data_IF_348693470473
#
_entry.id   IF_348693470473
#
_cell.length_a   1.000
_cell.length_b   1.000
_cell.length_c   1.000
_cell.angle_alpha   90.00
_cell.angle_beta   90.00
_cell.angle_gamma   90.00
#
_symmetry.space_group_name_H-M   'P 1'
#
loop_
_entity.id
_entity.type
_entity.pdbx_description
1 polymer ?
#
# COMPACT_ATOMS: atom_id res chain seq x y z
N UNK A 1 24.22 -27.14 -17.90
CA UNK A 1 25.43 -25.59 -17.23
C UNK A 1 24.51 -25.05 -16.17
N UNK A 2 25.26 -24.66 -14.88
CA UNK A 2 23.80 -23.88 -14.90
C UNK A 2 24.50 -22.60 -15.23
N UNK A 3 23.64 -21.23 -15.43
CA UNK A 3 24.00 -19.87 -15.79
C UNK A 3 24.17 -19.18 -14.30
N UNK A 4 25.38 -18.90 -14.19
CA UNK A 4 25.82 -18.23 -12.52
C UNK A 4 25.11 -17.13 -13.07
N UNK A 5 23.61 -16.37 -12.29
CA UNK A 5 23.41 -15.16 -12.55
C UNK A 5 24.04 -14.63 -11.46
N UNK A 6 24.34 -13.17 -11.93
CA UNK A 6 25.40 -12.55 -10.59
C UNK A 6 24.80 -11.61 -9.53
N UNK A 7 25.00 -12.67 -8.17
CA UNK A 7 24.57 -12.22 -7.42
C UNK A 7 24.66 -10.72 -6.95
N UNK A 8 25.00 -9.63 -7.59
CA UNK A 8 25.79 -8.35 -7.34
C UNK A 8 24.45 -7.58 -7.26
N UNK A 9 23.00 -7.50 -8.01
CA UNK A 9 22.15 -7.06 -8.71
C UNK A 9 21.11 -6.87 -6.99
N UNK A 10 21.48 -7.56 -6.14
CA UNK A 10 20.33 -7.26 -5.20
C UNK A 10 20.83 -6.50 -4.32
N UNK A 11 22.21 -6.24 -4.21
CA UNK A 11 22.36 -4.78 -3.56
C UNK A 11 23.00 -3.49 -3.59
N UNK A 12 22.39 -3.30 -4.85
CA UNK A 12 21.60 -1.56 -5.25
C UNK A 12 20.86 -0.99 -4.13
N UNK A 13 21.54 0.33 -3.77
CA UNK A 13 20.71 0.67 -3.07
C UNK A 13 19.42 1.54 -2.92
N UNK A 14 18.21 1.23 -2.98
CA UNK A 14 17.10 1.46 -2.88
C UNK A 14 17.27 3.49 -3.48
N UNK A 15 16.49 3.38 -4.23
CA UNK A 15 16.18 4.78 -4.70
C UNK A 15 15.77 6.06 -3.55
N UNK A 16 16.51 6.99 -3.44
CA UNK A 16 15.81 8.00 -2.79
C UNK A 16 14.66 8.37 -3.02
N UNK A 17 13.75 8.47 -1.62
CA UNK A 17 12.47 9.41 -1.84
C UNK A 17 11.85 10.69 -2.16
N UNK A 18 11.33 10.46 -3.50
CA UNK A 18 10.59 11.49 -4.14
C UNK A 18 10.39 12.58 -3.20
N UNK A 19 10.56 14.22 -3.24
CA UNK A 19 10.71 15.18 -2.82
C UNK A 19 8.89 14.80 -3.17
N UNK A 20 8.34 15.19 -1.78
CA UNK A 20 6.73 15.55 -1.69
C UNK A 20 6.28 17.03 -1.82
N UNK A 21 5.65 17.17 -2.94
CA UNK A 21 4.89 18.61 -2.77
C UNK A 21 3.76 18.73 -1.79
N UNK A 22 4.02 20.44 -0.80
CA UNK A 22 3.80 20.54 -0.03
C UNK A 22 2.18 20.93 0.58
N UNK A 23 1.60 20.53 -0.37
CA UNK A 23 -0.04 20.89 -0.43
C UNK A 23 -1.51 20.24 -0.14
N UNK A 24 -0.44 18.66 -0.24
CA UNK A 24 -2.01 17.88 0.08
C UNK A 24 -0.72 16.27 0.70
N UNK A 25 -1.77 15.89 2.00
CA UNK A 25 -0.56 14.76 2.74
C UNK A 25 -0.53 13.74 1.93
N UNK A 26 0.08 12.69 2.66
CA UNK A 26 0.29 11.52 1.42
C UNK A 26 -0.59 10.19 1.25
N UNK A 27 -0.90 9.30 0.26
CA UNK A 27 -2.05 8.63 0.06
C UNK A 27 -1.02 7.21 0.76
N UNK A 28 -1.61 6.44 1.89
CA UNK A 28 -1.65 5.16 2.15
C UNK A 28 -2.55 4.09 1.10
N UNK A 29 -1.73 3.09 0.49
CA UNK A 29 -2.46 2.08 -0.02
C UNK A 29 -1.71 0.71 1.13
N UNK A 30 -2.64 -0.14 1.25
CA UNK A 30 -2.75 -1.43 2.07
C UNK A 30 -3.11 -2.61 1.09
N UNK A 31 -1.97 -3.22 0.94
CA UNK A 31 -1.90 -4.85 0.30
C UNK A 31 -0.97 -5.74 1.29
N UNK A 32 -0.88 -6.35 1.68
CA UNK A 32 0.33 -7.00 2.62
C UNK A 32 0.27 -8.20 1.76
N UNK A 33 -0.90 -9.52 0.53
CA UNK A 33 -0.70 -10.11 0.38
C UNK A 33 0.24 -11.49 0.31
N UNK A 34 0.37 -12.30 -0.22
CA UNK A 34 1.52 -13.30 -1.17
C UNK A 34 1.90 -12.46 -2.23
N UNK A 35 2.94 -13.13 -2.76
CA UNK A 35 3.73 -12.56 -3.51
C UNK A 35 2.98 -12.16 -4.86
N UNK A 36 1.95 -13.49 -5.41
CA UNK A 36 1.00 -13.47 -5.87
C UNK A 36 0.02 -12.32 -6.14
N UNK A 37 -0.97 -12.22 -4.96
CA UNK A 37 -1.73 -10.93 -4.63
C UNK A 37 -0.76 -9.56 -4.83
N UNK A 38 0.30 -9.08 -4.59
CA UNK A 38 1.01 -8.14 -5.12
C UNK A 38 1.27 -8.18 -6.20
N UNK A 39 1.60 -8.89 -7.19
CA UNK A 39 1.53 -8.98 -9.05
C UNK A 39 0.29 -8.69 -9.22
N UNK A 40 -0.75 -8.87 -9.16
CA UNK A 40 -2.10 -8.57 -9.25
C UNK A 40 -2.41 -6.80 -8.75
N UNK A 41 -1.86 -6.64 -7.97
CA UNK A 41 -2.26 -5.60 -7.31
C UNK A 41 -1.64 -4.20 -8.22
N UNK A 42 -0.30 -4.65 -9.02
CA UNK A 42 0.36 -4.17 -10.22
C UNK A 42 -0.08 -2.68 -10.82
N UNK A 43 -1.42 -3.55 -11.14
CA UNK A 43 -2.68 -2.59 -12.31
C UNK A 43 -3.44 -1.71 -11.40
N UNK A 44 -3.67 -1.94 -10.15
CA UNK A 44 -4.59 -1.25 -9.13
C UNK A 44 -3.25 0.25 -8.84
N UNK A 45 -1.85 -0.14 -8.52
CA UNK A 45 -1.09 0.55 -8.08
C UNK A 45 -0.76 1.40 -9.44
N UNK A 46 -0.67 0.87 -10.56
CA UNK A 46 -0.03 1.86 -11.15
C UNK A 46 -1.89 3.05 -11.56
N UNK A 47 -2.73 2.44 -11.70
CA UNK A 47 -3.95 3.49 -12.17
C UNK A 47 -3.89 4.59 -10.58
N UNK A 48 -3.63 3.90 -9.49
CA UNK A 48 -3.57 5.08 -8.41
C UNK A 48 -2.41 6.01 -8.47
N UNK A 49 -1.12 5.54 -9.52
CA UNK A 49 -0.43 6.88 -9.39
C UNK A 49 -0.88 7.83 -11.03
N UNK A 50 -1.16 7.32 -12.04
CA UNK A 50 -2.08 7.94 -12.52
C UNK A 50 -2.86 9.02 -12.31
N UNK A 51 -4.06 8.17 -11.40
CA UNK A 51 -4.37 9.01 -11.29
C UNK A 51 -3.98 10.43 -10.11
N UNK A 52 -2.84 9.73 -9.05
CA UNK A 52 -2.31 10.90 -8.01
C UNK A 52 -0.62 11.03 -8.45
N UNK A 53 -0.56 11.45 -9.46
CA UNK A 53 0.39 11.56 -10.49
C UNK A 53 1.62 12.33 -9.59
N UNK A 54 1.31 13.67 -9.01
CA UNK A 54 1.89 14.34 -7.58
C UNK A 54 1.79 14.38 -6.83
N UNK A 55 1.21 12.97 -5.95
CA UNK A 55 1.08 12.59 -4.58
C UNK A 55 2.28 11.68 -4.17
N UNK A 56 2.86 11.50 -3.09
CA UNK A 56 3.69 10.76 -2.16
C UNK A 56 2.19 9.41 -1.65
N UNK A 57 2.75 8.20 -2.59
CA UNK A 57 1.98 7.27 -2.47
C UNK A 57 3.13 5.87 -1.69
N UNK A 58 2.44 5.59 -0.66
CA UNK A 58 3.35 4.89 0.71
C UNK A 58 2.02 3.22 0.44
N UNK A 59 3.02 2.36 0.28
CA UNK A 59 2.54 1.04 0.24
C UNK A 59 2.62 0.54 1.85
N UNK A 60 2.05 -0.29 2.37
CA UNK A 60 2.09 -0.79 3.35
C UNK A 60 1.94 -2.29 3.20
N UNK A 61 2.75 -2.97 2.66
CA UNK A 61 2.79 -4.33 2.91
C UNK A 61 3.79 -5.19 3.45
N UNK A 62 3.26 -6.46 3.09
CA UNK A 62 3.89 -7.66 4.45
C UNK A 62 5.68 -7.12 4.41
N UNK A 63 6.54 -7.67 5.41
CA UNK A 63 8.08 -7.32 5.79
C UNK A 63 8.98 -7.98 4.83
N UNK A 64 8.26 -9.38 4.29
CA UNK A 64 9.92 -10.23 3.13
C UNK A 64 9.12 -9.51 1.91
N UNK A 65 8.18 -8.72 1.73
CA UNK A 65 7.97 -8.28 0.42
C UNK A 65 8.18 -6.87 0.46
N UNK A 66 8.94 -6.25 1.21
CA UNK A 66 9.42 -4.30 1.05
C UNK A 66 10.37 -4.44 -0.11
N UNK A 67 11.33 -5.12 0.31
CA UNK A 67 12.82 -5.05 -0.65
C UNK A 67 11.84 -5.28 -2.12
N UNK A 68 11.21 -5.99 -2.61
CA UNK A 68 10.35 -6.35 -4.05
C UNK A 68 9.69 -5.34 -4.40
N UNK A 69 8.64 -4.69 -3.14
CA UNK A 69 7.52 -3.48 -3.42
C UNK A 69 8.47 -1.88 -3.95
N UNK A 70 9.63 -1.97 -3.17
CA UNK A 70 10.59 -1.00 -3.22
C UNK A 70 11.15 -0.55 -4.58
N UNK A 71 11.07 -1.44 -5.39
CA UNK A 71 11.27 -0.79 -6.52
C UNK A 71 9.74 -1.09 -7.86
N UNK A 72 9.26 -1.11 -7.52
CA UNK A 72 7.54 -1.04 -8.20
C UNK A 72 7.48 0.46 -8.23
N UNK A 73 7.60 1.35 -9.36
CA UNK A 73 7.53 2.56 -10.28
C UNK A 73 6.52 3.26 -9.88
N UNK A 74 5.46 2.62 -9.11
CA UNK A 74 4.32 3.04 -9.33
C UNK A 74 3.97 3.76 -7.24
N UNK A 75 5.12 2.84 -6.64
CA UNK A 75 5.14 3.85 -5.06
C UNK A 75 5.96 4.63 -4.93
N UNK A 76 6.09 5.40 -4.16
CA UNK A 76 7.51 6.18 -3.72
C UNK A 76 8.19 5.43 -2.57
N UNK A 77 7.04 5.20 -1.44
CA UNK A 77 7.61 4.61 -0.02
C UNK A 77 7.07 2.92 0.21
N UNK A 78 7.59 2.14 0.87
CA UNK A 78 7.10 0.80 1.31
C UNK A 78 7.65 0.98 2.69
N UNK A 79 6.18 0.77 3.25
CA UNK A 79 6.17 0.55 5.27
C UNK A 79 6.03 -1.06 5.40
N UNK A 80 6.82 -1.78 5.91
CA UNK A 80 6.59 -3.10 6.25
C UNK A 80 5.88 -3.71 7.53
N UNK A 81 4.59 -4.60 7.40
CA UNK A 81 3.99 -5.16 8.07
C UNK A 81 4.48 -6.78 8.68
N UNK A 82 4.87 -6.27 9.94
CA UNK A 82 5.63 -7.64 10.58
C UNK A 82 4.45 -8.70 10.78
N UNK A 83 3.27 -8.46 10.16
CA UNK A 83 2.10 -9.29 10.61
C UNK A 83 2.04 -10.21 11.89
N UNK A 84 2.52 -9.44 12.89
CA UNK A 84 2.70 -10.12 14.49
C UNK A 84 1.58 -10.59 14.94
N UNK A 85 0.86 -11.72 15.38
CA UNK A 85 0.40 -11.40 15.96
C UNK A 85 -0.04 -10.71 17.23
N UNK A 86 -1.17 -10.74 17.32
CA UNK A 86 -2.26 -9.39 17.86
C UNK A 86 -1.57 -9.35 19.52
N UNK A 87 -1.26 -10.36 20.13
CA UNK A 87 -0.24 -10.17 21.72
C UNK A 87 1.14 -9.59 21.56
N UNK A 88 1.31 -9.71 20.49
CA UNK A 88 2.76 -8.64 20.04
C UNK A 88 2.55 -7.33 19.82
N UNK A 89 2.27 -7.07 21.16
CA UNK A 89 1.53 -5.14 21.50
C UNK A 89 2.76 -4.70 20.94
N UNK A 90 4.04 -5.19 21.42
CA UNK A 90 5.19 -4.47 20.78
C UNK A 90 5.14 -3.55 19.42
N UNK A 91 5.37 -4.63 18.66
CA UNK A 91 5.32 -4.60 17.25
C UNK A 91 4.01 -3.51 16.27
N UNK A 92 2.99 -4.70 16.74
CA UNK A 92 1.97 -3.95 16.12
C UNK A 92 1.69 -2.46 16.43
N UNK A 93 2.46 -1.87 18.18
CA UNK A 93 2.13 -0.16 18.17
C UNK A 93 3.17 0.40 17.65
N UNK A 94 4.35 -0.45 17.02
CA UNK A 94 5.48 0.73 16.59
C UNK A 94 4.68 0.89 15.32
N UNK A 95 4.25 0.26 14.44
CA UNK A 95 3.82 0.18 12.95
C UNK A 95 2.81 1.05 13.49
N UNK A 96 1.63 1.13 14.23
CA UNK A 96 0.68 1.93 13.95
C UNK A 96 0.95 3.12 14.47
N UNK A 97 2.09 3.47 15.26
CA UNK A 97 2.91 4.42 15.79
C UNK A 97 3.17 5.45 14.67
N UNK A 98 3.46 4.51 13.62
CA UNK A 98 4.53 4.86 12.35
C UNK A 98 3.45 5.87 11.21
N UNK A 99 2.15 4.64 11.26
CA UNK A 99 1.32 5.03 10.68
C UNK A 99 0.60 6.41 11.06
N UNK A 100 -0.07 6.46 12.20
CA UNK A 100 0.17 7.69 13.16
C UNK A 100 0.62 8.84 12.42
N UNK A 101 2.10 8.62 12.88
CA UNK A 101 2.51 9.88 12.58
C UNK A 101 2.92 10.58 11.35
N UNK A 102 2.30 9.54 10.08
CA UNK A 102 2.35 10.10 8.82
C UNK A 102 1.41 10.99 8.30
N UNK A 103 0.33 10.89 8.98
CA UNK A 103 -0.86 12.13 8.69
C UNK A 103 -1.49 11.94 7.19
N UNK A 104 -2.01 10.61 6.95
CA UNK A 104 -2.56 9.93 5.59
C UNK A 104 -3.57 10.59 5.46
N UNK A 105 -3.77 11.39 4.56
CA UNK A 105 -4.87 12.29 4.40
C UNK A 105 -6.02 11.00 3.35
N UNK A 106 -5.60 10.18 2.41
CA UNK A 106 -6.45 8.94 1.89
C UNK A 106 -5.62 7.94 1.91
N UNK A 107 -6.96 6.80 2.25
CA UNK A 107 -6.08 5.44 2.71
C UNK A 107 -7.18 4.38 1.53
N UNK A 108 -6.01 3.59 0.68
CA UNK A 108 -6.95 2.84 -0.23
C UNK A 108 -6.67 1.49 0.33
N UNK A 109 -7.35 0.83 0.99
CA UNK A 109 -7.66 -0.75 1.49
C UNK A 109 -7.97 -1.96 0.44
N UNK A 110 -6.79 -2.17 -0.19
CA UNK A 110 -7.07 -3.12 -1.22
C UNK A 110 -7.48 -4.38 -0.50
N UNK A 111 -6.44 -4.69 0.74
CA UNK A 111 -6.48 -5.51 1.47
C UNK A 111 -7.87 -6.29 2.22
N UNK A 112 -8.41 -5.55 2.60
CA UNK A 112 -10.11 -5.48 3.21
C UNK A 112 -10.12 -6.86 4.33
N UNK A 113 -9.15 -7.01 5.17
CA UNK A 113 -9.24 -7.87 5.85
C UNK A 113 -9.40 -7.40 7.30
N UNK A 114 -9.73 -8.52 8.69
CA UNK A 114 -10.05 -8.32 9.81
C UNK A 114 -8.68 -7.12 10.30
N UNK A 115 -7.53 -7.22 9.81
CA UNK A 115 -6.47 -6.33 10.40
C UNK A 115 -6.49 -4.93 9.88
N UNK A 116 -7.09 -5.27 8.83
CA UNK A 116 -6.95 -3.99 8.18
C UNK A 116 -8.22 -2.66 8.64
N UNK A 117 -9.31 -3.83 9.01
CA UNK A 117 -10.57 -2.86 10.01
C UNK A 117 -9.92 -2.46 11.44
N UNK A 118 -8.91 -2.97 12.09
CA UNK A 118 -8.44 -2.84 13.14
C UNK A 118 -7.21 -1.79 13.01
N UNK A 119 -6.46 -1.67 12.11
CA UNK A 119 -5.84 -0.37 11.94
C UNK A 119 -6.78 0.81 11.32
N UNK A 120 -7.95 0.84 10.56
CA UNK A 120 -8.46 1.55 10.84
C UNK A 120 -9.10 2.54 11.79
N UNK A 121 -9.67 1.90 12.75
CA UNK A 121 -9.94 1.89 14.11
C UNK A 121 -9.04 2.66 15.00
N UNK A 122 -7.80 2.11 14.74
CA UNK A 122 -6.72 2.73 15.66
C UNK A 122 -5.82 3.92 14.99
N UNK A 123 -6.23 4.05 13.67
CA UNK A 123 -5.27 5.48 12.91
C UNK A 123 -6.21 6.83 13.65
N UNK A 124 -5.76 7.50 13.20
CA UNK A 124 -6.33 9.40 13.34
C UNK A 124 -7.62 9.02 11.62
N UNK A 125 -9.17 9.28 11.72
CA UNK A 125 -9.49 9.45 10.45
C UNK A 125 -8.89 10.09 9.49
N UNK A 126 -8.59 9.41 8.72
CA UNK A 126 -8.12 10.18 7.07
C UNK A 126 -9.45 10.85 6.56
N UNK A 127 -9.06 11.74 5.76
CA UNK A 127 -10.15 12.24 4.94
C UNK A 127 -11.19 11.47 4.26
N UNK A 128 -10.40 10.79 3.94
CA UNK A 128 -10.97 9.59 3.00
C UNK A 128 -10.49 8.11 3.36
N UNK A 129 -10.84 6.81 3.82
CA UNK A 129 -10.87 5.50 3.92
C UNK A 129 -11.78 4.88 2.73
N UNK A 130 -11.04 4.58 1.53
CA UNK A 130 -11.60 3.65 0.58
C UNK A 130 -11.47 2.77 1.15
N UNK A 131 -12.17 1.34 1.08
CA UNK A 131 -11.93 -0.20 1.38
C UNK A 131 -12.73 -0.85 0.15
N UNK A 132 -12.05 -1.44 -0.47
CA UNK A 132 -12.27 -2.27 -1.65
C UNK A 132 -13.72 -3.35 -1.34
N UNK A 133 -14.75 -3.07 -1.95
CA UNK A 133 -16.32 -3.72 -1.15
C UNK A 133 -15.92 -4.99 -2.45
N UNK A 134 -15.95 -6.07 -2.17
CA UNK A 134 -15.87 -7.65 -3.37
C UNK A 134 -17.68 -8.05 -3.08
N UNK A 135 -18.19 -7.76 -3.90
CA UNK A 135 -19.84 -8.14 -4.17
C UNK A 135 -20.05 -9.83 -4.25
N UNK A 136 -19.02 -10.41 -4.87
CA UNK A 136 -19.31 -11.75 -4.79
C UNK A 136 -18.31 -12.55 -3.62
N UNK A 137 -17.71 -12.34 -2.46
CA UNK A 137 -17.67 -12.88 -1.88
C UNK A 137 -16.62 -13.94 -2.23
N UNK A 138 -15.83 -13.97 -3.19
CA UNK A 138 -14.70 -14.58 -3.70
C UNK A 138 -13.35 -13.91 -3.53
N UNK A 139 -12.87 -14.28 -2.73
CA UNK A 139 -11.22 -13.28 -2.64
C UNK A 139 -10.20 -13.13 -3.63
N UNK A 140 -10.75 -12.88 -4.99
CA UNK A 140 -9.70 -12.46 -5.43
C UNK A 140 -10.42 -11.25 -6.47
N UNK A 141 -9.39 -9.91 -6.08
CA UNK A 141 -10.13 -9.02 -6.69
C UNK A 141 -9.97 -8.80 -8.37
N UNK A 142 -10.64 -8.69 -8.81
CA UNK A 142 -11.14 -8.13 -10.33
C UNK A 142 -10.50 -7.00 -10.84
N UNK A 143 -10.09 -6.54 -11.69
CA UNK A 143 -9.51 -5.08 -12.15
C UNK A 143 -10.51 -4.24 -12.19
N UNK A 144 -12.31 -4.29 -12.78
CA UNK A 144 -12.95 -3.69 -12.32
C UNK A 144 -13.24 -2.76 -10.31
N UNK A 145 -13.28 -4.14 -9.78
CA UNK A 145 -13.21 -3.59 -8.42
C UNK A 145 -12.28 -2.21 -7.90
N UNK A 146 -10.84 -2.70 -8.54
CA UNK A 146 -9.97 -1.27 -8.35
C UNK A 146 -10.21 -0.60 -9.06
N UNK A 147 -10.49 -0.19 -10.17
CA UNK A 147 -10.85 1.05 -10.83
C UNK A 147 -12.49 2.06 -10.77
N UNK A 148 -13.03 0.95 -10.36
CA UNK A 148 -14.08 1.16 -9.28
C UNK A 148 -13.80 2.23 -7.77
N UNK A 149 -12.86 1.50 -7.31
CA UNK A 149 -12.65 1.80 -6.02
C UNK A 149 -11.58 3.43 -6.34
N UNK A 150 -10.83 3.59 -7.77
CA UNK A 150 -10.20 4.63 -7.49
C UNK A 150 -11.03 5.65 -8.10
N UNK A 151 -11.89 5.44 -9.09
CA UNK A 151 -13.08 6.28 -9.02
C UNK A 151 -13.84 7.27 -8.63
N UNK A 152 -14.58 6.31 -7.42
CA UNK A 152 -14.73 6.77 -6.51
C UNK A 152 -13.67 7.66 -5.49
N UNK A 153 -12.80 7.52 -5.11
CA UNK A 153 -12.08 8.55 -4.58
C UNK A 153 -11.22 9.77 -5.01
N UNK A 154 -11.59 9.57 -6.70
CA UNK A 154 -11.00 10.67 -7.34
C UNK A 154 -11.23 12.23 -7.58
N UNK A 155 -12.90 12.27 -7.63
CA UNK A 155 -13.46 13.34 -8.07
C UNK A 155 -14.39 13.75 -6.86
N UNK A 156 -13.98 15.02 -6.42
CA UNK A 156 -14.89 16.01 -6.25
C UNK A 156 -15.55 16.89 -7.12
N UNK A 157 -15.98 16.41 -7.73
CA UNK A 157 -17.49 17.26 -8.75
C UNK A 157 -16.28 17.77 -9.44
N UNK A 158 -16.55 17.89 -11.08
CA UNK A 158 -16.34 18.53 -11.97
C UNK A 158 -18.34 19.58 -11.54
#
# INVERSE_FOLDING_TARGET
MPRDLPRTALTEALPPPKPVAASDGPILVIRHGAFGDLLQADGALRDLREHHHDRHIVLLASSPYTRLMARCPHVDEVIGDPRAPLLQLGRNLALLRTLRERGFERVYDLQGSDRTALYRRLMPEPSHWLRKQNPSGSGTPDRLGYAWMVAQGGIPGR
#
